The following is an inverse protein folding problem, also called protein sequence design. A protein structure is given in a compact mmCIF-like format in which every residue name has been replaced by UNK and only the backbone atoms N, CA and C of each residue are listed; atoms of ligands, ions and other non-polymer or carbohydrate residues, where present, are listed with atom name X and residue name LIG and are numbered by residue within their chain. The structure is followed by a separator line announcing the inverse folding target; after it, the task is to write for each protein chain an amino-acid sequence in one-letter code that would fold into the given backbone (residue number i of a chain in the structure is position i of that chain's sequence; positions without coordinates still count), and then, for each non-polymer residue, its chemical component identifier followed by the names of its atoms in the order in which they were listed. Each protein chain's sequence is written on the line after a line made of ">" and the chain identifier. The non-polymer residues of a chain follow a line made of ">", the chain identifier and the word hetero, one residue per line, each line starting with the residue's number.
data_IF_191111065005
#
_entry.id   IF_191111065005
#
_cell.length_a   1.000
_cell.length_b   1.000
_cell.length_c   1.000
_cell.angle_alpha   90.00
_cell.angle_beta   90.00
_cell.angle_gamma   90.00
#
_symmetry.space_group_name_H-M   'P 1'
#
loop_
_entity.id
_entity.type
_entity.pdbx_description
1 polymer ?
#
# COMPACT_ATOMS: atom_id res chain seq x y z
N UNK A 1 -15.44 14.79 -4.39
CA UNK A 1 -14.28 14.36 -3.61
C UNK A 1 -14.31 13.39 -3.12
N UNK A 2 -14.80 12.63 -2.02
CA UNK A 2 -15.18 11.40 -2.14
C UNK A 2 -14.74 10.33 -2.50
N UNK A 3 -15.14 9.92 -3.91
CA UNK A 3 -15.50 8.67 -4.62
C UNK A 3 -13.76 8.67 -5.22
N UNK A 4 -13.11 9.87 -5.38
CA UNK A 4 -11.86 9.30 -5.77
C UNK A 4 -10.55 9.16 -4.28
N UNK A 5 -10.89 9.39 -3.60
CA UNK A 5 -10.62 8.79 -1.99
C UNK A 5 -10.57 6.99 -2.44
N UNK A 6 -11.97 6.53 -2.49
CA UNK A 6 -12.11 5.38 -2.42
C UNK A 6 -11.66 4.66 -3.75
N UNK A 7 -11.66 5.35 -4.73
CA UNK A 7 -10.93 4.80 -5.79
C UNK A 7 -8.96 4.64 -5.37
N UNK A 8 -8.68 5.93 -4.89
CA UNK A 8 -7.35 5.44 -4.71
C UNK A 8 -7.06 4.24 -3.27
N UNK A 9 -7.97 3.88 -2.21
CA UNK A 9 -7.83 2.93 -1.55
C UNK A 9 -8.15 1.36 -1.87
N UNK A 10 -8.25 1.51 -3.14
CA UNK A 10 -8.35 0.48 -4.07
C UNK A 10 -7.54 -0.28 -4.57
N UNK A 11 -6.69 0.92 -4.70
CA UNK A 11 -4.78 0.93 -5.21
C UNK A 11 -4.08 0.16 -4.49
N UNK A 12 -4.21 0.50 -3.17
CA UNK A 12 -3.37 0.01 -1.72
C UNK A 12 -2.93 -1.22 -1.84
N UNK A 13 -1.57 -1.55 -1.59
CA UNK A 13 -1.04 -2.83 -1.97
C UNK A 13 -0.50 -3.03 -3.50
N UNK A 14 -0.23 -2.00 -3.99
CA UNK A 14 -0.06 -2.41 -5.43
C UNK A 14 1.80 -2.06 -5.53
N UNK A 15 2.09 -1.59 -4.21
CA UNK A 15 3.52 -1.74 -3.46
C UNK A 15 4.38 -2.96 -3.24
N UNK A 16 3.20 -3.90 -3.30
CA UNK A 16 3.90 -5.37 -2.45
C UNK A 16 4.23 -6.23 -3.89
N UNK A 17 4.06 -5.59 -5.05
CA UNK A 17 5.05 -6.55 -5.77
C UNK A 17 6.49 -5.83 -6.24
N UNK A 18 6.97 -4.55 -5.35
CA UNK A 18 8.02 -4.49 -5.28
C UNK A 18 8.68 -4.71 -3.93
N UNK A 19 8.09 -5.62 -2.67
CA UNK A 19 8.23 -5.68 -1.71
C UNK A 19 9.06 -7.24 -2.11
N UNK A 20 8.10 -7.75 -3.22
CA UNK A 20 8.43 -9.44 -3.32
C UNK A 20 9.23 -9.61 -4.57
N UNK A 21 10.02 -8.25 -4.73
CA UNK A 21 10.99 -8.28 -5.75
C UNK A 21 12.33 -8.79 -5.94
N UNK A 22 12.64 -8.91 -4.14
CA UNK A 22 13.19 -9.63 -3.38
C UNK A 22 13.76 -11.05 -3.19
N UNK A 23 12.57 -11.60 -3.56
CA UNK A 23 12.14 -13.27 -3.69
C UNK A 23 11.88 -13.48 -5.23
N UNK A 24 12.00 -12.84 -6.31
CA UNK A 24 12.01 -13.31 -7.63
C UNK A 24 13.11 -13.94 -8.14
N UNK A 25 13.04 -15.03 -8.87
CA UNK A 25 14.27 -15.34 -9.17
C UNK A 25 14.95 -14.60 -10.52
N UNK A 26 14.27 -14.19 -11.25
CA UNK A 26 14.07 -13.01 -12.27
C UNK A 26 13.12 -11.49 -12.33
N UNK A 27 13.79 -10.85 -11.46
CA UNK A 27 13.47 -9.50 -11.02
C UNK A 27 13.13 -8.37 -12.07
N UNK A 28 14.05 -8.69 -12.78
CA UNK A 28 14.42 -7.69 -14.25
C UNK A 28 13.41 -8.40 -15.40
N UNK A 29 12.63 -9.68 -15.05
CA UNK A 29 11.24 -10.02 -16.46
C UNK A 29 10.57 -9.90 -15.34
N UNK A 30 10.25 -10.54 -14.34
CA UNK A 30 8.98 -10.88 -13.34
C UNK A 30 8.16 -9.61 -12.92
N UNK A 31 9.07 -8.68 -12.17
CA UNK A 31 8.68 -7.52 -11.85
C UNK A 31 7.58 -6.49 -13.00
N UNK A 32 8.38 -6.31 -13.93
CA UNK A 32 7.41 -5.54 -14.88
C UNK A 32 6.34 -6.16 -15.40
N UNK A 33 6.32 -7.64 -15.59
CA UNK A 33 5.39 -8.25 -15.72
C UNK A 33 4.20 -8.34 -14.91
N UNK A 34 4.68 -8.74 -14.24
CA UNK A 34 3.60 -9.05 -12.72
C UNK A 34 2.49 -7.57 -12.50
N UNK A 35 4.02 -6.25 -12.78
CA UNK A 35 2.92 -5.02 -12.37
C UNK A 35 2.01 -4.66 -13.44
N UNK A 36 2.68 -5.13 -15.34
CA UNK A 36 1.85 -4.33 -15.72
C UNK A 36 0.07 -5.56 -15.70
N UNK A 37 0.27 -7.06 -15.22
CA UNK A 37 -0.79 -7.76 -15.32
C UNK A 37 -1.49 -7.23 -13.93
N UNK A 38 -0.63 -6.81 -13.04
CA UNK A 38 -1.64 -6.21 -11.77
C UNK A 38 -2.50 -5.34 -12.29
N UNK A 39 -1.70 -3.93 -12.83
CA UNK A 39 -2.82 -2.91 -13.46
C UNK A 39 -3.36 -2.95 -14.36
N UNK A 40 -3.35 -3.90 -15.18
CA UNK A 40 -4.75 -4.30 -16.02
C UNK A 40 -6.06 -4.78 -15.67
N UNK A 41 -5.12 -6.05 -14.58
CA UNK A 41 -6.63 -6.65 -13.94
C UNK A 41 -7.25 -5.51 -13.02
N UNK A 42 -6.80 -5.14 -11.92
CA UNK A 42 -7.33 -4.47 -11.48
C UNK A 42 -8.01 -3.39 -12.43
N UNK A 43 -7.62 -2.57 -13.23
CA UNK A 43 -8.70 -1.94 -13.99
C UNK A 43 -9.77 -2.31 -14.99
N UNK A 44 -9.52 -3.71 -15.49
CA UNK A 44 -10.44 -4.30 -16.07
C UNK A 44 -11.37 -4.86 -15.00
N UNK A 45 -11.34 -5.50 -13.94
CA UNK A 45 -12.24 -6.24 -13.11
C UNK A 45 -12.67 -4.75 -11.82
N UNK A 46 -12.08 -3.86 -12.11
CA UNK A 46 -13.00 -2.60 -11.11
C UNK A 46 -13.98 -2.10 -11.90
N UNK A 47 -13.31 -1.66 -13.17
CA UNK A 47 -14.42 -0.86 -13.95
C UNK A 47 -15.68 -1.57 -14.50
N UNK A 48 -15.33 -3.16 -14.90
CA UNK A 48 -16.30 -4.36 -15.20
C UNK A 48 -17.28 -4.17 -14.50
N UNK A 49 -16.89 -4.84 -12.67
CA UNK A 49 -17.74 -4.95 -12.23
C UNK A 49 -18.51 -3.69 -11.41
N UNK A 50 -18.14 -2.40 -11.09
CA UNK A 50 -18.68 -1.58 -10.82
C UNK A 50 -19.85 -1.12 -12.03
N UNK A 51 -19.43 -0.84 -13.42
CA UNK A 51 -20.00 -0.83 -14.54
C UNK A 51 -21.75 -2.12 -14.46
N UNK A 52 -21.52 -3.08 -14.02
CA UNK A 52 -22.55 -3.82 -13.55
C UNK A 52 -23.38 -3.72 -12.57
N UNK A 53 -22.74 -3.36 -11.46
CA UNK A 53 -23.54 -3.16 -10.63
C UNK A 53 -24.10 -1.42 -10.52
N UNK A 54 -23.72 -0.88 -11.42
CA UNK A 54 -24.58 0.70 -11.94
C UNK A 54 -25.47 -0.09 -12.66
N UNK A 55 -25.40 -0.74 -13.60
CA UNK A 55 -26.21 -0.95 -14.72
C UNK A 55 -27.61 -1.96 -14.08
N UNK A 56 -27.49 -2.43 -12.70
CA UNK A 56 -28.40 -3.55 -12.52
C UNK A 56 -29.03 -2.73 -10.86
N UNK A 57 -28.47 -2.25 -10.06
CA UNK A 57 -28.85 -1.29 -9.05
C UNK A 57 -28.71 0.20 -9.71
N UNK A 58 -29.71 0.92 -9.69
CA UNK A 58 -29.99 2.50 -10.05
C UNK A 58 -28.90 3.25 -8.80
N UNK A 59 -28.33 3.98 -9.39
CA UNK A 59 -27.38 4.73 -8.43
C UNK A 59 -27.63 5.70 -7.96
N UNK A 60 -29.27 6.47 -7.72
CA UNK A 60 -29.81 6.81 -6.90
C UNK A 60 -30.40 6.53 -5.72
N UNK A 61 -30.69 4.80 -5.65
CA UNK A 61 -30.93 4.32 -4.34
C UNK A 61 -29.86 4.68 -3.55
N UNK A 62 -28.59 4.28 -4.46
CA UNK A 62 -27.15 4.09 -3.91
C UNK A 62 -26.63 5.31 -3.17
N UNK A 63 -26.37 6.44 -3.98
CA UNK A 63 -26.64 7.90 -3.52
C UNK A 63 -27.23 8.52 -2.75
N UNK A 64 -28.52 7.81 -2.65
CA UNK A 64 -29.35 8.56 -0.89
C UNK A 64 -29.11 7.91 0.05
N UNK A 65 -28.85 6.79 0.49
CA UNK A 65 -28.77 6.02 1.71
C UNK A 65 -27.59 5.85 2.43
N UNK A 66 -27.57 6.74 3.74
CA UNK A 66 -26.30 6.65 4.36
C UNK A 66 -25.90 5.31 5.45
N UNK A 67 -26.55 4.61 4.63
CA UNK A 67 -26.08 3.20 5.62
C UNK A 67 -25.94 1.84 4.36
N UNK A 68 -24.79 1.81 3.87
CA UNK A 68 -24.12 1.01 2.88
C UNK A 68 -23.94 -0.37 4.39
N UNK A 69 -24.88 -1.07 4.46
CA UNK A 69 -24.93 -2.38 5.82
C UNK A 69 -24.40 -3.58 4.72
N UNK A 70 -24.61 -3.56 3.43
CA UNK A 70 -24.27 -4.92 2.95
C UNK A 70 -23.79 -4.69 1.18
N UNK A 71 -23.04 -5.17 1.05
CA UNK A 71 -22.01 -5.41 -0.06
C UNK A 71 -22.88 -5.37 -1.13
N UNK A 72 -22.51 -4.65 -2.56
CA UNK A 72 -23.99 -4.07 -3.81
C UNK A 72 -24.19 -4.94 -4.51
N UNK A 73 -22.96 -5.88 -4.43
CA UNK A 73 -23.01 -7.24 -5.34
C UNK A 73 -23.71 -8.44 -4.52
N UNK A 74 -24.10 -8.41 -3.29
CA UNK A 74 -24.51 -9.54 -2.84
C UNK A 74 -25.96 -8.45 -2.64
N UNK A 75 -26.58 -7.23 -2.84
CA UNK A 75 -27.67 -7.20 -3.24
C UNK A 75 -28.57 -6.77 -4.40
N UNK A 76 -27.15 -6.89 -5.45
CA UNK A 76 -27.48 -7.12 -6.82
C UNK A 76 -28.20 -9.01 -6.67
N UNK A 77 -27.34 -9.66 -6.27
CA UNK A 77 -27.88 -11.16 -6.70
C UNK A 77 -29.19 -10.92 -5.64
N UNK A 78 -29.60 -10.47 -5.00
CA UNK A 78 -30.68 -10.98 -3.96
C UNK A 78 -31.84 -9.74 -4.86
N UNK A 79 -31.35 -8.88 -5.26
CA UNK A 79 -32.91 -8.18 -5.85
C UNK A 79 -32.84 -9.14 -7.26
N UNK A 80 -31.73 -9.83 -7.95
CA UNK A 80 -32.43 -10.71 -9.04
C UNK A 80 -32.64 -11.99 -8.89
N UNK A 81 -33.32 -12.20 -7.23
CA UNK A 81 -33.94 -13.15 -6.99
C UNK A 81 -33.10 -14.94 -7.24
N UNK A 82 -31.63 -15.06 -7.68
CA UNK A 82 -31.23 -16.02 -7.91
C UNK A 82 -30.97 -16.86 -6.40
N UNK A 83 -31.81 -18.02 -6.21
CA UNK A 83 -31.25 -18.32 -5.13
C UNK A 83 -29.58 -19.05 -4.35
N UNK A 84 -29.29 -18.35 -3.34
CA UNK A 84 -28.24 -19.06 -3.10
C UNK A 84 -26.99 -18.31 -3.52
N UNK A 85 -27.00 -17.25 -4.42
CA UNK A 85 -26.08 -16.51 -5.30
C UNK A 85 -25.17 -15.83 -4.03
N UNK A 86 -26.22 -14.93 -3.19
CA UNK A 86 -26.04 -13.98 -2.37
C UNK A 86 -24.99 -14.74 -1.28
N UNK A 87 -25.48 -16.09 -0.38
CA UNK A 87 -24.21 -16.84 -0.15
C UNK A 87 -23.31 -17.12 -0.88
N UNK A 88 -22.67 -17.74 -1.59
CA UNK A 88 -21.81 -17.78 -2.75
C UNK A 88 -21.05 -16.31 -2.31
N UNK A 89 -21.93 -15.06 -3.34
CA UNK A 89 -20.60 -14.13 -2.95
C UNK A 89 -20.52 -13.71 -1.63
N UNK A 90 -20.95 -13.74 -0.97
CA UNK A 90 -20.43 -13.60 0.47
C UNK A 90 -19.05 -14.55 0.91
N UNK A 91 -19.21 -15.74 1.13
CA UNK A 91 -18.29 -16.74 0.72
C UNK A 91 -17.04 -16.45 -0.32
N UNK A 92 -17.34 -15.96 -1.19
CA UNK A 92 -15.65 -15.39 -2.19
C UNK A 92 -15.18 -13.91 -1.96
N UNK A 93 -16.36 -12.89 -1.09
CA UNK A 93 -16.06 -11.82 -0.56
C UNK A 93 -15.25 -11.94 0.69
N UNK A 94 -15.64 -13.10 1.61
CA UNK A 94 -14.81 -12.99 3.08
C UNK A 94 -13.47 -13.61 2.48
N UNK A 95 -13.31 -14.74 1.54
CA UNK A 95 -12.60 -15.37 1.25
C UNK A 95 -11.29 -14.77 0.55
N UNK A 96 -11.30 -13.88 -0.15
CA UNK A 96 -10.88 -12.35 -0.92
C UNK A 96 -10.18 -12.05 0.25
N UNK A 97 -11.14 -11.14 1.32
CA UNK A 97 -10.68 -10.53 2.27
C UNK A 97 -9.50 -11.06 3.40
N UNK A 98 -9.67 -12.50 3.46
CA UNK A 98 -8.84 -13.14 4.46
C UNK A 98 -7.52 -13.66 3.49
N UNK A 99 -7.13 -13.59 2.47
CA UNK A 99 -6.15 -13.82 1.54
C UNK A 99 -5.56 -12.32 1.51
N UNK A 100 -6.12 -11.46 1.63
CA UNK A 100 -5.22 -10.08 1.57
C UNK A 100 -5.04 -9.76 2.93
N UNK A 101 -5.28 -10.65 3.85
CA UNK A 101 -5.49 -9.91 5.02
C UNK A 101 -3.82 -10.54 5.40
N UNK A 102 -3.65 -12.09 4.48
CA UNK A 102 -2.77 -12.89 5.18
C UNK A 102 -1.51 -12.28 3.94
N UNK A 103 -1.60 -11.74 2.75
CA UNK A 103 -0.73 -10.88 2.50
C UNK A 103 0.13 -9.77 3.05
N UNK A 104 -0.75 -9.23 3.72
CA UNK A 104 -0.64 -7.38 4.40
C UNK A 104 0.05 -8.11 5.77
N UNK A 105 0.14 -9.30 6.70
CA UNK A 105 0.38 -9.67 7.97
C UNK A 105 2.25 -10.03 7.29
N UNK A 106 2.15 -10.64 6.25
CA UNK A 106 3.35 -11.00 5.28
C UNK A 106 4.18 -10.24 5.45
N UNK A 107 3.76 -9.08 4.61
CA UNK A 107 4.66 -7.65 4.07
C UNK A 107 4.82 -6.97 5.21
N UNK A 108 4.06 -6.53 6.38
CA UNK A 108 4.46 -5.79 7.49
C UNK A 108 5.34 -5.98 8.49
N UNK A 109 5.47 -7.81 8.66
CA UNK A 109 6.22 -9.02 9.23
C UNK A 109 7.57 -8.12 8.43
N UNK A 110 7.64 -8.57 7.14
CA UNK A 110 9.08 -8.68 6.54
C UNK A 110 9.73 -6.95 6.86
N UNK A 111 8.95 -5.83 6.20
CA UNK A 111 9.30 -4.51 6.64
C UNK A 111 9.59 -4.47 8.08
N UNK A 112 9.15 -4.51 9.01
CA UNK A 112 9.81 -4.61 10.31
C UNK A 112 11.02 -5.53 10.42
N UNK A 113 11.10 -6.71 9.67
CA UNK A 113 12.12 -7.48 9.95
C UNK A 113 13.09 -6.61 9.70
N UNK A 114 13.27 -6.35 8.07
CA UNK A 114 14.37 -5.24 7.51
C UNK A 114 14.84 -4.11 8.54
N UNK A 115 13.66 -3.39 8.97
CA UNK A 115 13.53 -2.37 9.68
C UNK A 115 14.55 -2.46 10.76
N UNK A 116 14.50 -3.75 11.59
CA UNK A 116 15.27 -4.45 12.36
C UNK A 116 16.76 -4.43 12.09
N UNK A 117 16.68 -5.28 11.53
CA UNK A 117 18.34 -5.41 11.08
C UNK A 117 19.13 -4.25 10.29
N UNK A 118 18.71 -3.56 9.87
CA UNK A 118 18.94 -1.67 10.22
C UNK A 118 19.13 -0.89 10.82
N UNK A 119 18.87 -1.44 12.18
CA UNK A 119 19.07 -0.90 13.32
C UNK A 119 18.19 0.73 14.05
N UNK A 120 16.84 0.27 12.72
CA UNK A 120 15.67 1.19 12.51
C UNK A 120 14.77 0.81 13.22
N UNK A 121 14.46 -0.12 13.77
CA UNK A 121 13.54 -1.31 14.75
C UNK A 121 13.99 -1.38 15.93
N UNK A 122 13.63 -2.35 16.98
CA UNK A 122 13.95 -2.77 17.73
C UNK A 122 14.41 -3.80 17.74
N UNK A 123 15.75 -4.28 18.12
CA UNK A 123 16.45 -5.69 17.83
C UNK A 123 15.60 -6.89 17.81
N UNK A 124 15.29 -6.77 18.62
CA UNK A 124 14.23 -7.95 19.26
C UNK A 124 13.34 -8.40 18.12
N UNK A 125 12.71 -7.67 17.10
CA UNK A 125 11.90 -7.45 15.92
C UNK A 125 12.80 -8.30 14.90
N UNK A 126 13.93 -8.01 14.30
CA UNK A 126 14.65 -8.64 13.76
C UNK A 126 14.97 -10.19 14.16
N UNK A 127 15.09 -10.93 15.01
CA UNK A 127 15.37 -12.06 15.54
C UNK A 127 14.27 -13.31 14.32
N UNK A 128 15.20 -13.91 13.71
CA UNK A 128 14.82 -14.98 13.32
C UNK A 128 14.54 -16.42 13.75
N UNK A 129 13.44 -17.06 13.43
CA UNK A 129 13.33 -18.22 14.36
C UNK A 129 14.42 -19.46 13.41
N UNK A 130 13.94 -20.82 13.61
CA UNK A 130 14.70 -21.79 13.54
C UNK A 130 14.10 -22.28 12.04
N UNK A 131 12.82 -21.81 11.79
CA UNK A 131 12.29 -21.58 10.31
C UNK A 131 12.27 -20.92 9.27
N UNK A 132 13.17 -19.75 9.82
CA UNK A 132 13.53 -18.58 9.06
C UNK A 132 12.71 -17.19 9.21
N UNK A 133 11.59 -17.71 10.29
CA UNK A 133 10.27 -16.39 10.09
C UNK A 133 11.08 -15.29 11.51
N UNK A 134 10.83 -14.04 11.23
CA UNK A 134 10.75 -13.55 12.17
C UNK A 134 9.66 -13.16 12.85
N UNK A 135 9.50 -14.34 14.33
CA UNK A 135 8.37 -14.43 15.10
C UNK A 135 7.81 -13.45 15.71
N UNK A 136 8.82 -12.89 16.13
CA UNK A 136 8.20 -10.97 16.81
C UNK A 136 8.11 -10.03 16.47
N UNK A 137 8.51 -9.94 14.89
CA UNK A 137 8.19 -9.08 13.85
C UNK A 137 6.24 -9.56 13.47
N UNK A 138 6.41 -10.66 13.72
CA UNK A 138 4.81 -11.32 12.80
C UNK A 138 4.07 -11.13 14.51
N UNK A 139 4.49 -11.50 15.28
CA UNK A 139 3.68 -10.98 16.68
C UNK A 139 2.86 -9.92 17.12
N UNK A 140 3.96 -9.04 16.45
CA UNK A 140 3.49 -7.25 16.63
C UNK A 140 2.20 -7.07 15.60
N UNK A 141 2.54 -7.56 14.41
CA UNK A 141 1.83 -7.20 13.29
C UNK A 141 0.41 -8.03 13.27
N UNK A 142 0.34 -9.29 13.79
CA UNK A 142 -0.73 -9.93 14.69
C UNK A 142 -1.47 -8.97 15.65
N UNK A 143 -0.89 -8.25 16.72
CA UNK A 143 -1.20 -7.60 17.91
C UNK A 143 -2.26 -6.92 17.04
N UNK A 144 -1.42 -5.92 16.26
CA UNK A 144 -2.38 -4.07 15.61
C UNK A 144 -3.48 -4.90 14.66
N UNK A 145 -3.66 -6.19 13.95
CA UNK A 145 -5.05 -6.41 13.51
C UNK A 145 -5.57 -6.83 14.44
N UNK A 146 -5.17 -7.53 15.23
CA UNK A 146 -6.40 -8.32 16.73
C UNK A 146 -6.84 -6.74 17.07
N UNK A 147 -5.73 -5.53 17.64
CA UNK A 147 -6.63 -4.20 18.37
C UNK A 147 -7.96 -4.23 17.57
N UNK A 148 -6.92 -3.63 15.97
CA UNK A 148 -7.85 -2.99 15.07
C UNK A 148 -9.35 -3.73 15.02
N UNK A 149 -9.51 -4.85 14.91
CA UNK A 149 -10.50 -5.94 14.85
C UNK A 149 -11.92 -5.71 16.18
N UNK A 150 -10.91 -5.60 17.14
CA UNK A 150 -11.52 -5.67 18.76
C UNK A 150 -12.36 -4.00 18.55
N UNK A 151 -11.82 -2.91 18.16
CA UNK A 151 -12.01 -2.06 18.14
C UNK A 151 -13.30 -1.84 16.71
N UNK A 152 -12.85 -2.69 15.66
CA UNK A 152 -13.71 -2.67 14.79
C UNK A 152 -15.44 -2.91 15.53
N UNK A 153 -15.21 -4.45 16.58
CA UNK A 153 -16.39 -5.02 16.46
C UNK A 153 -16.92 -4.55 18.13
N UNK A 154 -16.34 -3.63 18.34
CA UNK A 154 -17.10 -2.45 19.53
C UNK A 154 -17.56 -1.21 19.09
N UNK A 155 -17.15 -0.81 18.12
CA UNK A 155 -17.71 -0.05 17.12
C UNK A 155 -18.08 -0.05 15.77
N UNK A 156 -18.89 -0.34 15.66
CA UNK A 156 -18.93 -0.60 13.69
C UNK A 156 -18.68 0.15 12.75
N UNK A 157 -19.47 1.54 13.06
CA UNK A 157 -19.41 2.66 12.06
C UNK A 157 -18.34 3.50 12.52
N UNK A 158 -17.77 4.25 13.57
CA UNK A 158 -16.71 5.10 13.66
C UNK A 158 -15.43 4.48 13.55
N UNK A 159 -15.05 3.11 13.88
CA UNK A 159 -14.21 2.44 14.10
C UNK A 159 -13.52 2.15 12.53
N UNK A 160 -14.36 1.87 11.53
CA UNK A 160 -14.26 1.36 10.50
C UNK A 160 -13.43 2.93 9.97
N UNK A 161 -14.18 3.96 9.99
CA UNK A 161 -14.29 5.22 9.38
C UNK A 161 -12.45 5.92 9.90
N UNK A 162 -12.55 5.63 11.35
CA UNK A 162 -11.19 5.53 11.76
C UNK A 162 -10.02 5.03 10.97
N UNK A 163 -10.06 3.88 11.04
CA UNK A 163 -9.17 3.17 10.44
C UNK A 163 -8.84 3.00 8.97
N UNK A 164 -9.56 3.16 7.99
CA UNK A 164 -9.87 3.98 6.68
C UNK A 164 -9.15 5.17 6.69
N UNK A 165 -9.24 6.04 7.66
CA UNK A 165 -9.33 7.16 6.96
C UNK A 165 -7.52 7.27 7.64
N UNK A 166 -7.24 6.43 8.57
CA UNK A 166 -5.33 6.57 9.12
C UNK A 166 -4.89 5.47 7.60
N UNK A 167 -5.20 4.60 7.18
CA UNK A 167 -5.03 3.54 6.25
C UNK A 167 -4.64 4.53 4.98
N UNK A 168 -5.90 5.31 4.60
CA UNK A 168 -5.46 6.46 3.38
C UNK A 168 -4.61 7.56 3.63
N UNK A 169 -4.36 8.04 4.72
CA UNK A 169 -3.55 8.75 5.05
C UNK A 169 -1.90 8.61 4.54
N UNK A 170 -1.88 7.12 5.68
CA UNK A 170 -0.40 6.30 5.53
C UNK A 170 -0.30 5.74 3.93
N UNK A 171 -1.17 5.55 3.37
CA UNK A 171 -0.83 5.08 2.10
C UNK A 171 -0.23 6.07 0.44
N UNK A 172 -1.21 7.17 1.17
CA UNK A 172 -0.62 8.57 0.25
C UNK A 172 0.45 9.11 0.48
N UNK A 173 0.82 9.21 1.95
CA UNK A 173 2.29 9.16 2.61
C UNK A 173 3.14 8.48 1.68
N UNK A 174 2.88 7.19 1.96
CA UNK A 174 3.93 6.04 1.61
C UNK A 174 4.22 6.03 -0.13
N UNK A 175 2.87 6.74 -0.85
CA UNK A 175 3.76 7.11 -2.27
C UNK A 175 4.04 8.05 -2.17
N UNK A 176 3.95 9.18 -1.83
CA UNK A 176 4.59 10.43 -1.79
C UNK A 176 5.91 10.11 -1.86
N UNK A 177 6.36 9.81 -0.60
CA UNK A 177 7.92 9.01 -0.19
C UNK A 177 8.54 8.25 -1.34
N UNK A 178 7.83 6.94 -2.09
CA UNK A 178 8.35 6.51 -2.95
C UNK A 178 8.84 7.28 -4.56
N UNK A 179 7.62 8.28 -4.47
CA UNK A 179 8.30 9.16 -6.19
C UNK A 179 9.17 10.10 -5.38
N UNK A 180 9.09 10.47 -4.14
CA UNK A 180 10.57 11.13 -3.93
C UNK A 180 11.87 11.15 -3.86
N UNK A 181 11.97 9.28 -3.04
CA UNK A 181 13.24 8.38 -3.27
C UNK A 181 13.27 7.70 -4.41
N UNK A 182 12.37 7.60 -5.57
CA UNK A 182 12.58 7.54 -6.91
C UNK A 182 13.23 8.68 -7.72
N UNK A 183 13.24 9.80 -7.69
CA UNK A 183 13.55 11.33 -8.16
C UNK A 183 14.61 11.24 -7.54
N UNK A 184 15.34 10.91 -6.18
CA UNK A 184 16.70 11.15 -6.00
C UNK A 184 17.44 10.37 -6.69
N UNK A 185 16.80 9.14 -6.67
CA UNK A 185 17.65 7.69 -7.07
C UNK A 185 17.96 7.86 -8.61
N UNK A 186 17.02 8.65 -9.53
CA UNK A 186 16.83 9.09 -10.90
C UNK A 186 18.02 10.21 -11.24
N UNK A 187 18.11 10.77 -10.43
CA UNK A 187 19.05 12.05 -9.80
C UNK A 187 20.48 11.64 -10.33
N UNK A 188 20.67 10.76 -8.59
CA UNK A 188 21.95 10.06 -7.96
C UNK A 188 22.98 9.14 -9.25
N UNK A 189 21.69 8.34 -9.44
CA UNK A 189 22.24 7.35 -11.25
C UNK A 189 22.96 8.59 -12.25
N UNK A 190 22.13 9.71 -12.60
CA UNK A 190 22.95 10.85 -13.92
C UNK A 190 23.64 10.95 -13.17
N UNK A 191 24.05 11.44 -11.83
CA UNK A 191 25.64 12.13 -11.80
C UNK A 191 26.66 11.01 -11.78
N UNK A 192 26.12 9.85 -11.34
CA UNK A 192 26.94 8.84 -11.48
C UNK A 192 27.54 8.03 -12.75
N UNK A 193 26.99 8.88 -14.05
CA UNK A 193 27.23 8.34 -15.58
C UNK A 193 26.43 6.60 -15.64
N UNK A 194 25.33 6.00 -14.71
CA UNK A 194 24.95 4.96 -15.16
C UNK A 194 24.24 5.31 -15.99
N UNK A 195 23.27 3.41 -17.15
CA UNK A 195 23.09 3.93 -17.76
C UNK A 195 21.33 3.80 -17.34
N UNK A 196 20.50 4.44 -18.23
CA UNK A 196 18.97 4.67 -17.84
C UNK A 196 18.13 3.52 -17.21
N UNK A 197 17.31 3.15 -16.31
CA UNK A 197 16.90 1.96 -16.33
C UNK A 197 15.78 1.32 -17.24
N UNK A 198 16.03 0.49 -16.79
CA UNK A 198 15.31 -0.49 -18.32
C UNK A 198 13.91 0.03 -18.67
N UNK A 199 13.41 0.21 -17.90
CA UNK A 199 11.96 0.12 -17.25
C UNK A 199 11.75 1.79 -17.40
N UNK A 200 10.71 2.37 -18.08
CA UNK A 200 10.55 3.87 -18.46
C UNK A 200 8.78 4.19 -18.39
N UNK A 201 8.31 4.70 -17.74
CA UNK A 201 7.13 5.16 -18.32
C UNK A 201 7.13 6.10 -19.16
N UNK A 202 6.27 6.22 -19.88
CA UNK A 202 5.56 6.96 -21.16
C UNK A 202 5.34 8.45 -20.30
N UNK A 203 6.16 9.38 -21.11
CA UNK A 203 6.58 10.57 -20.63
C UNK A 203 7.00 11.19 -19.21
N UNK A 204 8.44 10.18 -18.40
CA UNK A 204 8.80 10.55 -17.61
C UNK A 204 9.96 11.39 -17.76
N UNK A 205 9.87 12.38 -17.26
CA UNK A 205 9.60 12.45 -15.32
C UNK A 205 8.47 13.02 -15.40
N UNK A 206 7.67 13.93 -16.33
CA UNK A 206 6.48 14.76 -16.23
C UNK A 206 5.68 14.57 -15.41
N UNK A 207 4.94 12.61 -15.90
CA UNK A 207 4.01 11.95 -14.77
C UNK A 207 4.83 11.75 -13.58
N UNK A 208 5.84 11.32 -12.84
CA UNK A 208 5.86 11.96 -11.61
C UNK A 208 5.67 12.80 -10.93
N UNK A 209 5.58 13.59 -11.62
CA UNK A 209 5.55 15.58 -11.05
C UNK A 209 4.19 15.57 -10.91
N UNK A 210 3.08 15.01 -11.63
CA UNK A 210 1.52 15.27 -11.82
C UNK A 210 1.01 14.21 -11.14
N UNK A 211 1.78 12.90 -10.85
CA UNK A 211 1.54 11.79 -9.78
C UNK A 211 1.16 12.70 -8.45
N UNK A 212 2.95 13.50 -8.05
CA UNK A 212 2.84 13.86 -7.31
C UNK A 212 1.90 14.81 -6.36
N UNK A 213 1.72 15.62 -7.39
CA UNK A 213 0.42 16.62 -7.07
C UNK A 213 -0.66 16.39 -7.39
N UNK A 214 -1.08 15.64 -7.82
CA UNK A 214 -2.48 15.09 -7.72
C UNK A 214 -2.38 14.05 -6.57
N UNK A 215 -1.80 13.41 -5.99
CA UNK A 215 -1.64 12.69 -4.43
C UNK A 215 -1.74 13.67 -3.54
N UNK A 216 -0.99 14.90 -3.57
CA UNK A 216 -1.11 15.93 -2.33
C UNK A 216 -2.24 16.56 -2.50
N UNK A 217 -3.03 16.91 -3.90
CA UNK A 217 -4.27 17.29 -4.02
C UNK A 217 -5.43 16.76 -3.25
N UNK A 218 -5.15 15.27 -3.70
CA UNK A 218 -5.96 14.42 -2.78
C UNK A 218 -5.79 14.05 -1.46
N UNK A 219 -4.92 14.08 -0.95
CA UNK A 219 -4.18 14.18 1.03
C UNK A 219 -5.18 15.54 1.25
N UNK A 220 -4.92 16.55 0.87
CA UNK A 220 -5.49 17.72 1.25
C UNK A 220 -6.70 17.94 1.07
N UNK A 221 -7.38 17.06 0.31
CA UNK A 221 -8.74 17.33 -0.20
C UNK A 221 -9.63 15.95 0.88
N UNK A 222 -8.77 15.40 1.47
CA UNK A 222 -9.64 14.43 2.71
C UNK A 222 -9.52 15.21 3.98
N UNK A 223 -9.19 16.76 4.17
CA UNK A 223 -9.31 17.79 5.16
C UNK A 223 -10.75 18.03 5.11
N UNK A 224 -11.24 18.18 3.89
CA UNK A 224 -12.78 18.73 3.41
C UNK A 224 -13.39 17.83 3.10
N UNK A 225 -13.24 16.65 3.58
CA UNK A 225 -14.24 15.27 3.45
C UNK A 225 -14.72 15.08 5.07
N UNK A 226 -16.50 14.74 5.63
CA UNK A 226 -16.60 14.37 6.64
C UNK A 226 -16.43 13.04 6.89
N UNK A 227 -16.24 12.87 7.90
CA UNK A 227 -15.88 11.42 8.58
C UNK A 227 -14.80 10.96 8.32
N UNK A 228 -13.62 11.67 7.37
CA UNK A 228 -12.31 11.68 7.40
C UNK A 228 -10.93 12.08 8.06
N UNK A 229 -11.69 13.33 8.92
CA UNK A 229 -11.09 13.65 9.99
C UNK A 229 -9.84 13.36 10.44
N UNK A 230 -10.37 11.79 10.98
CA UNK A 230 -9.65 10.87 11.62
C UNK A 230 -7.92 10.67 10.82
N UNK A 231 -8.03 10.93 9.23
CA UNK A 231 -6.19 10.91 8.61
C UNK A 231 -5.69 12.08 9.47
N UNK A 232 -6.31 13.34 9.48
CA UNK A 232 -5.46 14.03 9.85
C UNK A 232 -4.99 13.65 11.50
N UNK A 233 -5.77 13.75 12.31
CA UNK A 233 -5.91 13.47 14.07
C UNK A 233 -5.07 12.85 14.18
N UNK A 234 -4.99 11.61 13.57
CA UNK A 234 -4.00 10.70 13.73
C UNK A 234 -2.88 10.86 13.01
N UNK A 235 -3.32 10.46 11.60
CA UNK A 235 -2.12 10.33 10.60
C UNK A 235 -0.87 11.28 10.47
N UNK A 236 -1.16 12.87 10.78
CA UNK A 236 -0.29 13.87 10.59
C UNK A 236 0.64 13.76 11.99
N UNK A 237 0.10 13.70 13.34
CA UNK A 237 0.97 13.26 14.50
C UNK A 237 1.87 12.11 14.25
N UNK A 238 1.37 11.38 13.97
CA UNK A 238 2.21 9.55 13.65
C UNK A 238 3.63 10.28 12.86
N UNK A 239 3.31 10.71 11.62
CA UNK A 239 3.83 10.72 10.31
C UNK A 239 5.14 12.01 10.98
N UNK A 240 4.72 13.17 11.73
CA UNK A 240 5.37 13.84 12.17
C UNK A 240 6.40 12.91 13.59
N UNK A 241 5.87 12.41 14.61
CA UNK A 241 6.35 11.61 15.13
C UNK A 241 7.36 10.30 14.50
N UNK A 242 7.53 9.40 13.68
CA UNK A 242 7.81 9.21 12.47
C UNK A 242 9.83 9.90 12.07
N UNK A 243 8.84 10.98 11.45
CA UNK A 243 10.10 11.62 11.24
C UNK A 243 11.04 11.98 12.04
N UNK A 244 10.93 12.56 13.38
CA UNK A 244 11.71 12.96 14.85
C UNK A 244 12.26 11.81 15.10
N UNK A 245 11.55 10.69 14.86
CA UNK A 245 12.49 9.32 15.45
C UNK A 245 13.34 9.20 14.20
N UNK A 246 13.46 9.37 13.53
CA UNK A 246 14.45 9.12 12.40
C UNK A 246 15.57 10.18 12.38
N UNK A 247 15.32 11.39 12.35
CA UNK A 247 16.39 12.36 13.03
C UNK A 247 16.95 12.13 13.93
N UNK A 248 16.48 12.00 14.93
CA UNK A 248 17.33 11.41 16.24
C UNK A 248 18.28 10.33 15.94
N UNK A 249 17.42 9.37 15.41
CA UNK A 249 18.57 7.91 14.79
C UNK A 249 19.64 8.58 14.19
N UNK A 250 19.24 9.57 12.92
CA UNK A 250 20.23 9.97 12.25
C UNK A 250 21.40 11.02 12.93
N UNK A 251 21.24 11.62 14.12
CA UNK A 251 21.65 12.48 14.90
C UNK A 251 22.52 11.33 15.98
N UNK A 252 22.57 10.06 16.14
CA UNK A 252 23.04 9.56 16.97
C UNK A 252 23.63 8.26 16.04
N UNK A 253 23.85 8.84 14.70
CA UNK A 253 24.83 7.74 13.98
C UNK A 253 24.11 6.23 13.86
N UNK A 254 22.83 6.07 14.32
CA UNK A 254 22.52 4.78 14.05
C UNK A 254 22.30 4.19 12.32
N UNK A 255 22.41 5.46 11.68
CA UNK A 255 21.80 5.67 10.20
C UNK A 255 23.26 5.52 9.52
N UNK A 256 24.39 5.67 9.91
CA UNK A 256 25.47 5.81 9.20
C UNK A 256 26.11 4.47 8.72
N UNK A 257 25.83 3.08 8.75
CA UNK A 257 25.99 1.87 8.05
C UNK A 257 25.43 1.79 7.12
N UNK A 258 23.89 2.41 7.07
CA UNK A 258 23.37 2.54 5.72
C UNK A 258 24.22 3.07 4.50
N UNK A 259 24.05 4.06 5.25
CA UNK A 259 25.38 5.30 4.23
C UNK A 259 26.27 4.31 4.13
N UNK A 260 27.32 3.89 4.69
CA UNK A 260 28.17 3.01 4.28
C UNK A 260 27.83 2.32 3.25
N UNK A 261 26.73 0.96 3.43
CA UNK A 261 26.62 -0.07 2.58
C UNK A 261 26.00 0.15 1.12
N UNK A 262 25.55 1.58 1.08
CA UNK A 262 24.80 2.58 -0.18
C UNK A 262 25.63 3.09 -0.66
N UNK A 263 26.97 3.37 -0.61
CA UNK A 263 28.32 3.25 -1.19
C UNK A 263 28.52 1.92 -2.53
N UNK A 264 27.89 2.47 -3.23
CA UNK A 264 27.78 1.42 -4.41
C UNK A 264 29.52 0.88 -4.43
N UNK A 265 29.72 -0.24 -4.69
CA UNK A 265 30.74 -1.15 -5.22
C UNK A 265 31.13 -0.47 -6.51
N UNK A 266 32.53 -0.24 -6.95
CA UNK A 266 33.18 0.56 -8.02
C UNK A 266 32.45 0.05 -8.84
N UNK A 267 31.76 0.40 -9.54
CA UNK A 267 31.17 -0.08 -11.01
C UNK A 267 31.78 -0.08 -12.20
N UNK A 268 32.96 -1.65 -12.17
CA UNK A 268 33.51 -2.04 -13.15
C UNK A 268 32.55 -2.40 -14.39
N UNK A 269 32.94 -1.98 -15.35
CA UNK A 269 31.49 -1.88 -16.41
C UNK A 269 32.40 -3.20 -17.24
N UNK A 270 31.20 -4.12 -17.23
CA UNK A 270 31.56 -5.54 -17.76
C UNK A 270 31.73 -5.40 -19.03
N UNK A 271 33.50 -5.37 -19.39
CA UNK A 271 33.82 -5.15 -21.14
C UNK A 271 32.69 -5.84 -22.14
N UNK A 272 31.91 -5.13 -22.84
CA UNK A 272 31.45 -5.97 -23.95
C UNK A 272 31.95 -6.89 -25.00
N UNK A 273 31.82 -7.89 -24.65
CA UNK A 273 33.01 -9.12 -25.60
C UNK A 273 32.15 -8.52 -27.23
N UNK A 274 32.97 -8.02 -27.87
CA UNK A 274 32.61 -7.40 -29.35
C UNK A 274 32.72 -8.70 -29.90
#
# INVERSE_FOLDING_TARGET
>A
MLAMVFVLFSYIGTEVVSVTAAESENPQRDIPRAARAMVLRLGLFYVLAIMVVVLVVPWTLTAQGGTINASPFVTVFEGAGIPAAAGIMTFVVLTAALSSANTNLYLTTRMMHSLAEHRLAPAWAGRLSTSGVPRNALALSALGMVVAAILSANDSGQAYLVLFGISVFAAIVVWLLILATHASFRATRRKEGLPPSPVQLWAAPVTRSVVAVFLLAVLVSTYFVEGLDPAWQFGLPFFVLLVATYLVMKKTGRCDHLLAETRLPDYEPRATDA
#
